data_IF_178768885359
#
_entry.id   IF_178768885359
#
_cell.length_a   1.000
_cell.length_b   1.000
_cell.length_c   1.000
_cell.angle_alpha   90.00
_cell.angle_beta   90.00
_cell.angle_gamma   90.00
#
_symmetry.space_group_name_H-M   'P 1'
#
loop_
_entity.id
_entity.type
_entity.pdbx_description
1 polymer ?
#
# COMPACT_ATOMS: atom_id res chain seq x y z
N UNK A 1 -15.60 -13.13 20.98
CA UNK A 1 -14.65 -13.81 20.31
C UNK A 1 -14.81 -13.15 18.59
N UNK A 2 -13.13 -12.99 18.23
CA UNK A 2 -13.04 -12.06 17.25
C UNK A 2 -13.07 -13.30 15.68
N UNK A 3 -14.26 -13.09 15.25
CA UNK A 3 -14.75 -13.50 13.89
C UNK A 3 -13.94 -13.01 12.54
N UNK A 4 -12.83 -12.36 12.71
CA UNK A 4 -11.60 -12.21 11.61
C UNK A 4 -11.28 -13.86 11.36
N UNK A 5 -12.02 -14.35 10.32
CA UNK A 5 -11.61 -15.17 9.35
C UNK A 5 -10.53 -14.53 8.86
N UNK A 6 -9.31 -15.43 8.70
CA UNK A 6 -8.07 -14.97 7.92
C UNK A 6 -8.53 -15.33 6.11
N UNK A 7 -9.35 -13.67 5.81
CA UNK A 7 -9.65 -13.92 4.59
C UNK A 7 -8.63 -13.21 3.74
N UNK A 8 -7.72 -14.16 2.82
CA UNK A 8 -6.49 -13.67 2.07
C UNK A 8 -7.15 -11.85 1.35
N UNK A 9 -6.14 -11.41 1.21
CA UNK A 9 -6.53 -9.55 0.32
C UNK A 9 -7.08 -9.75 -0.24
N UNK A 10 -6.87 -11.08 -1.94
CA UNK A 10 -7.59 -11.23 -3.11
C UNK A 10 -8.97 -11.57 -2.67
N UNK A 11 -9.28 -12.45 -1.95
CA UNK A 11 -10.78 -13.21 -2.00
C UNK A 11 -11.47 -11.73 -1.33
N UNK A 12 -10.93 -11.12 -0.16
CA UNK A 12 -11.42 -9.44 -0.11
C UNK A 12 -11.51 -9.06 -1.25
N UNK A 13 -11.13 -8.17 -2.22
CA UNK A 13 -10.78 -7.53 -3.58
C UNK A 13 -12.15 -8.18 -4.21
N UNK A 14 -12.32 -9.80 -4.60
CA UNK A 14 -13.01 -9.98 -5.20
C UNK A 14 -14.63 -10.40 -4.80
N UNK A 15 -14.76 -10.20 -3.34
CA UNK A 15 -15.82 -9.59 -2.62
C UNK A 15 -15.88 -8.14 -2.87
N UNK A 16 -15.58 -7.14 -2.80
CA UNK A 16 -15.68 -6.01 -2.85
C UNK A 16 -15.88 -5.87 -4.24
N UNK A 17 -15.26 -6.77 -5.49
CA UNK A 17 -15.99 -6.35 -6.76
C UNK A 17 -17.28 -6.57 -6.89
N UNK A 18 -17.61 -7.93 -6.58
CA UNK A 18 -19.44 -8.27 -6.34
C UNK A 18 -20.18 -7.23 -5.75
N UNK A 19 -19.96 -6.65 -5.10
CA UNK A 19 -20.07 -5.39 -3.86
C UNK A 19 -20.66 -3.95 -4.52
N UNK A 20 -19.93 -3.68 -5.92
CA UNK A 20 -19.41 -2.98 -6.95
C UNK A 20 -18.50 -1.70 -5.90
N UNK A 21 -17.68 -1.92 -5.11
CA UNK A 21 -16.63 -1.48 -4.14
C UNK A 21 -14.90 -1.61 -4.92
N UNK A 22 -14.69 -0.13 -5.34
CA UNK A 22 -13.90 0.12 -5.73
C UNK A 22 -12.27 0.08 -4.48
N UNK A 23 -11.48 -0.49 -4.68
CA UNK A 23 -10.17 -0.69 -3.67
C UNK A 23 -9.25 0.13 -4.38
N UNK A 24 -8.75 1.69 -3.72
CA UNK A 24 -7.27 1.98 -3.86
C UNK A 24 -6.18 1.96 -2.89
N UNK A 25 -5.49 1.14 -3.47
CA UNK A 25 -4.45 0.68 -2.29
C UNK A 25 -3.17 1.47 -2.69
N UNK A 26 -2.32 2.04 -1.43
CA UNK A 26 -1.17 3.05 -1.31
C UNK A 26 -0.26 1.78 0.06
N UNK A 27 1.02 2.13 -0.98
CA UNK A 27 1.97 1.38 -0.23
C UNK A 27 2.80 2.72 0.58
N UNK A 28 2.83 2.11 2.02
CA UNK A 28 3.64 3.18 2.42
C UNK A 28 5.10 3.06 3.01
N UNK A 29 6.20 3.77 2.30
CA UNK A 29 7.77 3.41 2.60
C UNK A 29 8.76 4.11 2.39
N UNK A 30 9.42 4.56 2.68
CA UNK A 30 10.96 5.04 2.12
C UNK A 30 11.80 4.84 1.38
N UNK A 31 11.37 3.09 1.10
CA UNK A 31 12.34 2.60 0.57
C UNK A 31 13.67 2.21 1.27
N UNK A 32 14.88 2.41 0.46
CA UNK A 32 16.19 1.77 0.71
C UNK A 32 16.44 3.15 1.24
N UNK A 33 16.98 3.78 2.88
CA UNK A 33 17.79 4.71 2.99
C UNK A 33 19.11 4.47 3.42
N UNK A 34 19.90 5.68 3.54
CA UNK A 34 21.07 5.57 4.70
C UNK A 34 21.64 6.46 5.42
N UNK A 35 20.98 5.58 6.87
CA UNK A 35 20.86 6.34 8.01
C UNK A 35 22.02 6.46 8.87
N UNK A 36 22.58 7.56 9.16
CA UNK A 36 22.97 7.96 9.67
C UNK A 36 23.49 8.09 11.24
N UNK A 37 24.50 7.16 11.76
CA UNK A 37 24.32 7.14 13.44
C UNK A 37 26.07 7.41 13.59
N UNK A 38 26.59 7.63 15.17
CA UNK A 38 27.28 8.44 15.32
C UNK A 38 29.16 8.16 14.84
N UNK A 39 29.34 7.01 14.29
CA UNK A 39 30.37 5.96 13.71
C UNK A 39 30.30 5.56 12.57
N UNK A 40 29.14 5.35 12.00
CA UNK A 40 28.87 4.16 10.92
C UNK A 40 27.76 5.13 10.40
N UNK A 41 27.50 4.33 8.89
CA UNK A 41 26.40 4.90 8.22
C UNK A 41 26.07 3.54 7.82
N UNK A 42 24.22 3.20 7.57
CA UNK A 42 23.21 1.87 7.74
C UNK A 42 22.93 2.03 6.71
N UNK A 43 22.40 1.29 5.88
CA UNK A 43 21.58 0.99 4.78
C UNK A 43 20.01 0.34 5.48
N UNK A 44 19.00 1.18 5.40
CA UNK A 44 17.98 0.79 5.59
C UNK A 44 16.92 0.30 4.99
N UNK A 45 16.31 -0.74 4.65
CA UNK A 45 14.90 -0.68 4.16
C UNK A 45 13.42 -0.52 4.50
N UNK A 46 13.40 0.39 4.47
CA UNK A 46 11.88 0.79 5.57
C UNK A 46 10.58 0.00 4.28
N UNK A 47 10.55 -0.18 3.68
CA UNK A 47 9.61 -0.99 2.82
C UNK A 47 9.91 -2.11 2.44
N UNK A 48 10.99 -3.10 3.70
CA UNK A 48 11.33 -4.70 3.08
C UNK A 48 9.75 -5.21 3.32
N UNK A 49 9.03 -5.51 3.87
CA UNK A 49 7.27 -6.29 4.24
C UNK A 49 6.27 -5.63 3.68
N UNK A 50 6.74 -4.54 2.30
CA UNK A 50 5.77 -3.70 1.47
C UNK A 50 5.66 -4.85 0.49
N UNK A 51 3.84 -5.82 0.65
CA UNK A 51 4.03 -6.26 -0.73
C UNK A 51 3.18 -5.77 -1.56
N UNK A 52 4.36 -5.09 -2.61
CA UNK A 52 3.35 -4.31 -3.36
C UNK A 52 2.63 -5.38 -5.00
N UNK A 53 3.00 -6.03 -4.89
CA UNK A 53 1.87 -7.17 -5.83
C UNK A 53 1.21 -7.53 -5.16
N UNK A 54 1.03 -7.99 -4.01
CA UNK A 54 -0.80 -7.96 -3.28
C UNK A 54 -1.49 -6.59 -3.44
N UNK A 55 -0.79 -5.58 -3.18
CA UNK A 55 -1.82 -4.11 -3.14
C UNK A 55 -1.86 -3.98 -4.67
N UNK A 56 -1.41 -3.86 -5.38
CA UNK A 56 -1.41 -4.00 -7.00
C UNK A 56 -2.44 -4.40 -7.26
N UNK A 57 -2.28 -6.09 -7.36
CA UNK A 57 -3.43 -7.00 -7.74
C UNK A 57 -5.10 -6.94 -6.81
N UNK A 58 -5.05 -6.52 -5.67
CA UNK A 58 -6.27 -5.71 -4.89
C UNK A 58 -6.39 -4.35 -5.61
N UNK A 59 -6.05 -3.94 -6.32
CA UNK A 59 -6.46 -2.54 -6.82
C UNK A 59 -7.07 -3.04 -8.01
N UNK A 60 -6.24 -3.78 -8.96
CA UNK A 60 -6.93 -3.94 -10.71
C UNK A 60 -8.39 -5.05 -10.00
N UNK A 61 -8.51 -5.83 -9.03
CA UNK A 61 -9.31 -6.64 -8.77
C UNK A 61 -10.90 -6.15 -9.03
N UNK A 62 -10.68 -4.67 -8.09
CA UNK A 62 -11.88 -4.01 -7.84
C UNK A 62 -11.59 -2.69 -8.80
N UNK A 63 -11.16 -2.43 -10.10
CA UNK A 63 -11.28 -1.78 -10.54
C UNK A 63 -10.54 -0.37 -10.64
N UNK A 64 -9.92 -0.15 -8.74
CA UNK A 64 -8.95 1.12 -8.44
C UNK A 64 -7.48 1.12 -9.06
N UNK A 65 -6.57 1.42 -8.67
CA UNK A 65 -5.33 1.91 -8.63
C UNK A 65 -4.51 1.68 -7.51
N UNK A 66 -3.26 1.11 -7.64
CA UNK A 66 -1.96 1.23 -6.57
C UNK A 66 -1.21 2.53 -6.97
N UNK A 67 -0.95 3.10 -5.64
CA UNK A 67 -0.09 3.89 -5.68
C UNK A 67 1.09 3.85 -4.42
N UNK A 68 2.27 4.55 -4.47
CA UNK A 68 3.73 4.61 -3.76
C UNK A 68 3.69 5.72 -3.24
N UNK A 69 3.65 6.16 -2.00
CA UNK A 69 4.24 6.94 -1.11
C UNK A 69 5.53 6.92 -0.70
N UNK A 70 6.75 7.55 -0.79
CA UNK A 70 7.99 7.37 -0.08
C UNK A 70 8.44 7.84 0.77
N UNK A 71 7.17 9.11 1.03
CA UNK A 71 7.30 10.21 1.63
C UNK A 71 5.69 10.70 2.16
N UNK A 72 5.50 11.80 2.92
CA UNK A 72 4.28 12.77 3.28
C UNK A 72 3.56 13.16 2.08
N UNK A 73 4.80 13.89 1.47
CA UNK A 73 4.49 14.74 0.53
C UNK A 73 3.84 14.19 -0.80
N UNK A 74 4.46 12.98 -1.09
CA UNK A 74 3.48 12.16 -2.22
C UNK A 74 2.61 11.60 -1.58
N UNK A 75 2.29 11.05 -0.02
CA UNK A 75 0.99 10.28 0.25
C UNK A 75 0.36 11.81 0.22
N UNK A 76 0.41 12.85 0.51
CA UNK A 76 -0.84 14.19 0.45
C UNK A 76 -1.14 14.32 -0.99
N UNK A 77 -0.24 14.39 -2.18
CA UNK A 77 -0.42 14.05 -3.12
C UNK A 77 -1.51 12.79 -3.76
N UNK A 78 -1.60 11.47 -3.11
CA UNK A 78 -1.99 10.22 -3.81
C UNK A 78 -2.83 10.95 -3.25
N UNK A 79 -3.62 10.82 -2.07
CA UNK A 79 -5.25 11.55 -1.46
C UNK A 79 -5.80 12.45 -2.49
N UNK A 80 -5.39 13.60 -2.78
CA UNK A 80 -5.69 14.42 -3.48
C UNK A 80 -5.73 14.01 -4.95
N UNK A 81 -5.26 12.98 -5.63
CA UNK A 81 -5.63 12.64 -6.73
C UNK A 81 -7.03 11.34 -6.55
N UNK A 82 -6.99 10.64 -5.68
CA UNK A 82 -7.93 10.13 -5.61
C UNK A 82 -9.40 11.06 -5.09
N UNK A 83 -9.14 11.62 -4.18
CA UNK A 83 -10.59 13.07 -4.13
C UNK A 83 -11.09 13.22 -5.78
N UNK A 84 -9.88 13.07 -6.31
CA UNK A 84 -10.54 14.01 -7.77
C UNK A 84 -11.29 12.74 -8.82
N UNK A 85 -11.06 11.37 -8.26
CA UNK A 85 -11.48 10.20 -9.09
C UNK A 85 -12.77 10.42 -9.30
#
# INVERSE_FOLDING_TARGET
SNTAGVLEPLEAAEIAKKYNATIYTVGVGAGEMMVKEFFMTRKVNTAADLDEQTLTKVAEVTGGQYFRARDTEELEKIYDTINQL
#
